data_IF_312371168797
#
_entry.id   IF_312371168797
#
_cell.length_a   1.000
_cell.length_b   1.000
_cell.length_c   1.000
_cell.angle_alpha   90.00
_cell.angle_beta   90.00
_cell.angle_gamma   90.00
#
_symmetry.space_group_name_H-M   'P 1'
#
loop_
_entity.id
_entity.type
_entity.pdbx_description
1 polymer ?
#
# COMPACT_ATOMS: atom_id res chain seq x y z
N UNK A 1 16.36 -15.55 -4.42
CA UNK A 1 16.70 -14.40 -4.97
C UNK A 1 16.41 -13.17 -4.95
N UNK A 2 17.17 -12.13 -4.93
CA UNK A 2 16.08 -10.47 -4.82
C UNK A 2 15.45 -10.45 -6.29
N UNK A 3 13.84 -10.09 -6.25
CA UNK A 3 13.54 -10.46 -7.58
C UNK A 3 13.87 -8.83 -7.98
N UNK A 4 14.33 -8.54 -9.79
CA UNK A 4 14.86 -8.03 -10.47
C UNK A 4 13.93 -6.51 -11.18
N UNK A 5 14.31 -5.59 -11.59
CA UNK A 5 13.64 -4.68 -12.48
C UNK A 5 12.64 -5.48 -13.41
N UNK A 6 12.98 -6.01 -14.02
CA UNK A 6 11.97 -6.86 -15.12
C UNK A 6 10.67 -7.60 -14.30
N UNK A 7 10.88 -8.28 -13.30
CA UNK A 7 9.96 -9.43 -12.55
C UNK A 7 9.08 -8.57 -11.77
N UNK A 8 9.55 -6.71 -11.49
CA UNK A 8 8.79 -6.00 -10.58
C UNK A 8 7.80 -5.12 -11.86
N UNK A 9 8.07 -5.34 -12.96
CA UNK A 9 7.55 -4.70 -13.74
C UNK A 9 6.87 -5.67 -14.78
N UNK A 10 7.34 -6.68 -14.64
CA UNK A 10 6.01 -8.15 -15.32
C UNK A 10 4.84 -8.03 -14.55
N UNK A 11 5.33 -8.59 -13.21
CA UNK A 11 4.30 -8.48 -12.16
C UNK A 11 3.13 -7.36 -11.87
N UNK A 12 3.84 -5.64 -12.00
CA UNK A 12 3.41 -5.09 -11.21
C UNK A 12 2.54 -3.47 -12.65
N UNK A 13 2.88 -4.36 -13.81
CA UNK A 13 2.70 -3.14 -15.07
C UNK A 13 2.40 -4.32 -16.03
N UNK A 14 2.88 -5.05 -17.14
CA UNK A 14 2.40 -6.12 -18.25
C UNK A 14 1.40 -6.84 -17.74
N UNK A 15 1.19 -7.78 -16.66
CA UNK A 15 0.19 -8.50 -16.31
C UNK A 15 -1.37 -7.69 -15.86
N UNK A 16 -1.47 -6.40 -15.18
CA UNK A 16 -2.49 -5.57 -14.97
C UNK A 16 -3.02 -4.66 -16.36
N UNK A 17 -1.72 -4.96 -17.45
CA UNK A 17 -2.56 -4.47 -18.55
C UNK A 17 -3.05 -5.39 -19.01
N UNK A 18 -2.71 -6.78 -19.52
CA UNK A 18 -3.65 -7.76 -19.56
C UNK A 18 -4.90 -7.85 -18.90
N UNK A 19 -4.93 -8.27 -17.65
CA UNK A 19 -6.00 -8.06 -16.81
C UNK A 19 -7.19 -7.10 -17.44
N UNK A 20 -6.55 -5.91 -17.37
CA UNK A 20 -6.99 -4.82 -17.36
C UNK A 20 -7.75 -4.53 -19.32
N UNK A 21 -7.13 -4.99 -19.64
CA UNK A 21 -8.07 -5.70 -21.39
C UNK A 21 -8.96 -6.34 -20.99
N UNK A 22 -8.89 -7.35 -20.24
CA UNK A 22 -10.02 -8.46 -20.30
C UNK A 22 -10.80 -7.89 -19.25
N UNK A 23 -10.95 -7.09 -18.43
CA UNK A 23 -11.87 -6.08 -18.00
C UNK A 23 -12.88 -5.54 -18.73
N UNK A 24 -12.41 -4.82 -19.74
CA UNK A 24 -12.62 -3.77 -20.51
C UNK A 24 -13.71 -4.82 -21.70
N UNK A 25 -13.48 -6.06 -21.97
CA UNK A 25 -14.27 -6.92 -22.57
C UNK A 25 -15.21 -7.61 -21.97
N UNK A 26 -15.27 -8.00 -20.37
CA UNK A 26 -15.63 -8.72 -19.91
C UNK A 26 -17.30 -8.01 -19.25
N UNK A 27 -18.36 -8.60 -18.67
CA UNK A 27 -19.01 -8.24 -17.83
C UNK A 27 -19.13 -7.26 -16.48
N UNK A 28 -17.63 -7.48 -15.90
CA UNK A 28 -17.28 -7.36 -14.81
C UNK A 28 -17.52 -5.70 -14.78
N UNK A 29 -17.87 -4.80 -13.74
CA UNK A 29 -18.09 -3.39 -13.42
C UNK A 29 -17.27 -2.31 -12.81
N UNK A 30 -16.51 -3.25 -12.10
CA UNK A 30 -15.26 -2.25 -11.20
C UNK A 30 -14.14 -3.27 -11.49
N UNK A 31 -12.95 -2.45 -11.40
CA UNK A 31 -11.33 -2.86 -11.78
C UNK A 31 -11.04 -1.84 -10.75
N UNK A 32 -10.32 -3.02 -9.65
CA UNK A 32 -9.60 -2.73 -8.32
C UNK A 32 -8.34 -2.38 -8.50
N UNK A 33 -7.43 -1.89 -8.93
CA UNK A 33 -6.01 -1.91 -8.89
C UNK A 33 -5.24 -1.77 -7.59
N UNK A 34 -4.75 -2.45 -6.81
CA UNK A 34 -4.04 -2.41 -5.22
C UNK A 34 -2.76 -2.24 -6.00
N UNK A 35 -2.53 -0.95 -5.71
CA UNK A 35 -1.26 0.14 -5.96
C UNK A 35 -0.11 0.08 -4.56
N UNK A 36 0.38 0.97 -4.58
CA UNK A 36 0.89 1.75 -3.12
C UNK A 36 1.38 2.64 -3.10
N UNK A 37 1.08 3.42 -1.84
CA UNK A 37 2.24 4.76 -1.69
C UNK A 37 3.51 4.60 -2.13
N UNK A 38 4.40 3.61 -1.95
CA UNK A 38 5.53 3.72 -3.20
C UNK A 38 5.26 4.59 -4.23
N UNK A 39 4.11 4.20 -5.02
CA UNK A 39 3.65 4.83 -6.27
C UNK A 39 4.33 6.44 -6.35
N UNK A 40 3.77 7.06 -5.18
CA UNK A 40 3.85 8.43 -5.00
C UNK A 40 5.46 8.90 -4.46
N UNK A 41 5.51 8.25 -3.14
CA UNK A 41 6.70 8.80 -2.48
C UNK A 41 7.46 7.60 -1.91
N UNK A 42 8.50 7.02 -1.29
CA UNK A 42 9.22 6.07 -0.68
C UNK A 42 9.71 6.40 0.37
N UNK A 43 10.46 7.68 0.34
CA UNK A 43 10.75 8.50 1.70
C UNK A 43 10.37 9.22 2.14
N UNK A 44 11.17 9.70 3.43
CA UNK A 44 10.31 10.61 4.52
C UNK A 44 10.47 12.28 3.71
N UNK A 45 9.04 12.51 4.21
CA UNK A 45 8.76 13.97 3.44
C UNK A 45 8.16 14.62 4.88
N UNK A 46 8.15 16.10 4.49
CA UNK A 46 7.61 16.90 5.93
C UNK A 46 6.41 17.47 5.37
N UNK A 47 5.83 16.96 4.22
CA UNK A 47 4.55 17.50 3.43
C UNK A 47 3.78 16.43 3.75
N UNK A 48 2.11 16.24 3.57
CA UNK A 48 1.73 15.51 3.68
C UNK A 48 0.90 14.91 2.57
N UNK A 49 1.24 13.58 2.13
CA UNK A 49 0.64 13.17 0.83
C UNK A 49 -0.49 13.36 0.42
N UNK A 50 -1.12 13.56 -0.68
CA UNK A 50 -2.52 13.46 -1.17
C UNK A 50 -2.48 13.00 -2.63
N UNK A 51 -3.61 12.56 -2.65
CA UNK A 51 -3.92 11.86 -4.06
C UNK A 51 -3.42 12.65 -5.69
N UNK A 52 -3.40 13.60 -5.42
CA UNK A 52 -3.06 14.71 -6.31
C UNK A 52 -1.40 14.90 -6.01
N UNK A 53 -0.98 14.42 -4.96
CA UNK A 53 0.79 14.35 -5.13
C UNK A 53 1.39 13.81 -6.38
N UNK A 54 2.21 14.82 -7.14
CA UNK A 54 3.38 13.89 -7.67
C UNK A 54 4.00 12.99 -7.53
N UNK A 55 3.84 11.80 -7.56
CA UNK A 55 4.92 10.96 -7.86
C UNK A 55 6.57 10.94 -8.15
N UNK A 56 7.22 10.63 -7.40
CA UNK A 56 8.71 10.60 -7.87
C UNK A 56 9.63 8.92 -7.03
N UNK A 57 8.75 8.03 -7.42
CA UNK A 57 9.40 6.59 -6.89
C UNK A 57 10.86 6.38 -7.62
N UNK A 58 11.74 5.59 -6.94
CA UNK A 58 12.91 5.87 -6.73
C UNK A 58 13.32 3.86 -7.09
N UNK A 59 12.87 3.35 -6.37
CA UNK A 59 12.81 1.92 -6.31
C UNK A 59 12.30 1.17 -7.44
N UNK A 60 12.47 0.23 -7.97
CA UNK A 60 11.85 -0.26 -9.43
C UNK A 60 10.44 -0.76 -9.04
N UNK A 61 10.05 -1.14 -7.89
CA UNK A 61 8.87 -1.24 -7.23
C UNK A 61 7.81 -0.42 -7.48
N UNK A 62 8.11 0.88 -6.80
CA UNK A 62 7.54 2.33 -6.89
C UNK A 62 7.39 2.44 -8.58
N UNK A 63 8.17 2.66 -9.48
CA UNK A 63 8.47 2.95 -10.80
C UNK A 63 7.26 1.95 -11.27
N UNK A 64 7.21 0.74 -10.92
CA UNK A 64 6.51 -0.23 -11.59
C UNK A 64 4.72 -0.61 -11.46
N UNK A 65 4.76 0.04 -10.00
CA UNK A 65 3.33 0.84 -9.77
C UNK A 65 2.87 1.62 -9.96
N UNK A 66 3.62 3.01 -10.40
CA UNK A 66 3.37 3.71 -11.22
C UNK A 66 3.48 4.08 -12.32
N UNK A 67 3.69 3.23 -12.92
CA UNK A 67 3.78 2.88 -14.40
C UNK A 67 2.65 2.33 -14.73
N UNK A 68 2.02 1.54 -13.62
CA UNK A 68 0.64 0.77 -14.12
C UNK A 68 -0.86 1.58 -13.70
N UNK A 69 -0.72 2.91 -12.96
CA UNK A 69 -1.00 3.56 -12.50
C UNK A 69 -1.24 4.74 -13.86
N UNK A 70 -0.68 5.70 -14.21
CA UNK A 70 -0.45 6.16 -15.45
C UNK A 70 -1.39 5.22 -16.70
N UNK A 71 -0.71 3.80 -16.63
CA UNK A 71 -1.46 3.15 -17.78
C UNK A 71 -3.18 3.51 -17.89
N UNK A 72 -3.49 2.74 -16.65
CA UNK A 72 -4.77 2.37 -16.02
C UNK A 72 -5.41 3.85 -16.08
N UNK A 73 -4.89 5.22 -15.75
CA UNK A 73 -5.39 6.49 -15.48
C UNK A 73 -6.15 6.81 -17.38
N UNK A 74 -5.40 6.59 -18.34
CA UNK A 74 -4.72 7.28 -19.44
C UNK A 74 -6.22 6.34 -20.24
N UNK A 75 -6.95 4.89 -19.65
CA UNK A 75 -7.52 4.54 -20.39
C UNK A 75 -9.19 4.97 -20.76
N UNK A 76 -9.43 5.09 -21.35
CA UNK A 76 -11.03 5.61 -21.69
C UNK A 76 -12.34 4.13 -21.11
N UNK A 77 -12.77 4.62 -20.20
CA UNK A 77 -13.73 3.52 -19.66
C UNK A 77 -15.20 3.46 -20.66
N UNK A 78 -15.13 2.21 -20.38
CA UNK A 78 -17.03 2.12 -21.39
C UNK A 78 -18.07 2.44 -20.19
N UNK A 79 -19.26 3.11 -20.71
CA UNK A 79 -20.49 3.09 -19.18
C UNK A 79 -20.31 2.60 -18.89
N UNK A 80 -20.37 2.50 -17.51
CA UNK A 80 -20.86 1.50 -16.11
C UNK A 80 -19.76 0.75 -16.19
N UNK A 81 -18.77 1.24 -16.55
CA UNK A 81 -17.36 0.17 -16.35
C UNK A 81 -16.79 1.75 -14.90
N UNK A 82 -15.84 1.24 -13.87
CA UNK A 82 -14.96 2.00 -12.97
C UNK A 82 -14.20 1.32 -12.58
N UNK A 83 -12.85 1.92 -12.43
CA UNK A 83 -11.17 2.43 -12.25
C UNK A 83 -11.39 2.62 -10.84
N UNK A 84 -10.84 1.99 -9.71
CA UNK A 84 -10.33 2.26 -8.43
C UNK A 84 -9.14 1.60 -8.00
N UNK A 85 -8.39 2.54 -7.47
CA UNK A 85 -6.99 2.59 -7.58
C UNK A 85 -6.69 2.51 -6.06
N UNK A 86 -6.30 1.85 -5.18
CA UNK A 86 -6.22 1.88 -3.75
C UNK A 86 -4.30 2.47 -3.64
N UNK A 87 -3.87 2.71 -3.24
CA UNK A 87 -2.55 3.43 -2.56
C UNK A 87 -2.36 2.76 -0.81
N UNK A 88 -2.34 2.04 -0.83
CA UNK A 88 -2.15 1.12 0.55
C UNK A 88 -1.21 1.68 1.49
N UNK A 89 -0.58 2.07 2.74
CA UNK A 89 0.49 2.70 3.05
C UNK A 89 1.01 1.27 3.52
N UNK A 90 1.96 1.10 4.39
CA UNK A 90 2.52 -0.45 4.59
C UNK A 90 1.23 -1.48 5.44
N UNK A 91 1.46 -2.46 4.63
CA UNK A 91 0.53 -3.29 4.88
C UNK A 91 1.32 -3.95 6.17
N UNK A 92 0.34 -4.55 7.28
CA UNK A 92 1.09 -4.98 7.83
C UNK A 92 -0.19 -6.15 8.35
N UNK A 93 0.01 -7.52 8.82
CA UNK A 93 -0.94 -8.57 9.40
C UNK A 93 0.02 -9.64 9.34
N UNK A 94 -0.71 -11.15 10.18
CA UNK A 94 -0.32 -12.25 9.94
C UNK A 94 0.17 -12.97 8.76
N UNK A 95 1.44 -13.42 8.83
CA UNK A 95 2.55 -13.91 7.75
C UNK A 95 2.93 -12.70 7.03
N UNK A 96 3.16 -11.01 7.38
CA UNK A 96 3.81 -10.42 6.66
C UNK A 96 5.61 -10.39 7.24
N UNK A 97 6.19 -10.12 6.17
CA UNK A 97 7.86 -10.81 6.14
C UNK A 97 8.33 -9.34 5.75
N UNK A 98 7.67 -8.28 6.21
CA UNK A 98 8.67 -6.93 5.88
C UNK A 98 9.30 -6.53 6.95
N UNK A 99 9.85 -5.38 7.16
CA UNK A 99 10.30 -4.60 8.14
C UNK A 99 9.51 -4.60 9.45
N UNK A 100 8.26 -4.08 10.00
CA UNK A 100 7.62 -4.65 11.25
C UNK A 100 7.81 -5.78 11.54
N UNK A 101 7.70 -6.73 11.00
CA UNK A 101 8.29 -7.98 11.05
C UNK A 101 9.49 -8.27 11.88
N UNK A 102 10.50 -7.59 11.21
CA UNK A 102 11.69 -7.93 11.51
C UNK A 102 11.99 -6.95 13.36
N UNK A 103 11.58 -6.37 13.29
CA UNK A 103 11.09 -5.40 14.37
C UNK A 103 10.33 -5.61 15.07
N UNK A 104 9.66 -6.31 15.12
CA UNK A 104 8.60 -7.23 16.29
C UNK A 104 9.92 -9.08 16.62
N UNK A 105 10.35 -9.08 15.99
CA UNK A 105 11.23 -10.25 16.45
C UNK A 105 12.66 -9.61 17.12
N UNK A 106 12.91 -8.49 16.83
CA UNK A 106 14.70 -7.99 17.85
C UNK A 106 13.38 -7.29 18.64
N UNK A 107 12.52 -6.44 19.36
CA UNK A 107 11.90 -6.29 20.22
C UNK A 107 11.63 -7.69 21.15
N UNK A 108 10.94 -8.53 20.32
CA UNK A 108 10.47 -10.14 21.39
C UNK A 108 11.43 -10.78 21.85
N UNK A 109 12.97 -10.80 21.42
CA UNK A 109 14.42 -10.95 22.16
C UNK A 109 14.48 -10.54 22.98
N UNK A 110 13.92 -9.17 23.55
CA UNK A 110 14.60 -7.99 24.53
C UNK A 110 15.53 -7.18 23.79
N UNK A 111 15.98 -7.19 22.63
CA UNK A 111 17.44 -6.55 22.32
C UNK A 111 16.93 -5.05 22.10
N UNK A 112 17.59 -4.24 22.68
CA UNK A 112 17.19 -2.85 22.68
C UNK A 112 17.64 -2.30 21.30
N UNK A 113 16.49 -1.69 21.00
CA UNK A 113 17.04 -1.08 19.45
C UNK A 113 17.01 0.25 19.60
N UNK A 114 18.11 0.67 19.09
CA UNK A 114 18.78 2.14 18.70
C UNK A 114 18.10 2.86 18.22
N UNK A 115 17.43 2.37 17.47
CA UNK A 115 16.25 3.88 16.67
C UNK A 115 15.64 4.44 17.41
N UNK A 116 15.00 3.64 18.56
CA UNK A 116 14.27 4.02 19.33
C UNK A 116 13.96 5.54 19.69
N UNK A 117 14.80 6.52 19.69
CA UNK A 117 15.02 8.25 19.62
C UNK A 117 15.12 9.18 18.31
N UNK A 118 13.93 8.29 16.95
CA UNK A 118 13.65 9.16 16.04
C UNK A 118 12.57 9.30 16.12
N UNK A 119 12.02 10.82 16.22
CA UNK A 119 10.94 11.21 15.97
C UNK A 119 10.31 11.18 14.50
N UNK A 120 10.13 9.61 14.23
CA UNK A 120 9.30 9.57 12.57
C UNK A 120 7.94 9.23 12.98
N UNK A 121 7.00 9.52 12.02
CA UNK A 121 5.46 9.22 11.76
C UNK A 121 5.58 8.78 10.37
N UNK A 122 4.96 7.34 10.86
CA UNK A 122 4.97 6.35 10.08
C UNK A 122 2.93 5.87 9.94
N UNK A 123 2.40 5.59 8.56
CA UNK A 123 1.29 5.30 8.16
C UNK A 123 0.97 3.84 8.42
N UNK A 124 0.18 2.96 8.44
CA UNK A 124 0.21 1.55 8.87
C UNK A 124 -1.59 1.36 8.01
N UNK A 125 -1.41 -0.10 7.63
CA UNK A 125 -2.98 -0.38 7.28
C UNK A 125 -2.76 -1.74 7.33
N UNK A 126 -3.90 -2.91 8.72
CA UNK A 126 -4.23 -3.83 8.63
C UNK A 126 -4.60 -4.16 7.04
N UNK A 127 -4.23 -5.82 6.90
CA UNK A 127 -4.33 -6.59 6.04
C UNK A 127 -5.98 -6.44 6.25
N UNK A 128 -6.42 -7.06 7.66
CA UNK A 128 -7.98 -7.21 7.35
C UNK A 128 -8.95 -5.45 7.11
N UNK A 129 -7.90 -4.52 7.32
CA UNK A 129 -8.84 -3.51 6.96
C UNK A 129 -8.96 -2.89 5.51
N UNK A 130 -7.68 -3.69 4.36
CA UNK A 130 -7.76 -4.14 2.98
C UNK A 130 -8.59 -4.58 2.67
N UNK A 131 -8.77 -5.11 3.13
CA UNK A 131 -9.87 -6.66 2.76
C UNK A 131 -11.08 -6.12 2.94
N UNK A 132 -11.26 -5.34 4.29
CA UNK A 132 -13.12 -4.72 4.35
C UNK A 132 -13.42 -3.88 3.46
N UNK A 133 -12.04 -3.04 3.39
CA UNK A 133 -12.35 -1.90 2.48
C UNK A 133 -12.22 -2.15 0.92
N UNK A 134 -12.00 -3.28 -0.09
CA UNK A 134 -12.20 -4.11 -0.70
C UNK A 134 -13.54 -4.43 -0.81
N UNK A 135 -14.06 -5.35 0.11
CA UNK A 135 -15.20 -5.70 0.67
C UNK A 135 -16.66 -4.65 -0.11
N UNK A 136 -16.39 -3.55 1.01
CA UNK A 136 -17.00 -2.13 0.89
C UNK A 136 -17.48 -1.85 -0.12
N UNK A 137 -16.20 -1.39 -0.89
CA UNK A 137 -15.61 -0.56 -2.66
C UNK A 137 -16.63 -1.71 -3.12
N UNK A 138 -16.85 -2.91 -3.39
CA UNK A 138 -17.43 -4.07 -4.25
C UNK A 138 -19.37 -4.12 -4.18
N UNK A 139 -19.39 -4.27 -2.39
CA UNK A 139 -20.68 -3.82 -2.26
C UNK A 139 -21.12 -2.40 -2.47
N UNK A 140 -20.87 -1.53 -2.58
CA UNK A 140 -21.16 -0.13 -2.93
C UNK A 140 -20.60 0.93 -4.20
N UNK A 141 -20.22 -0.37 -5.08
CA UNK A 141 -19.68 0.12 -6.51
C UNK A 141 -20.66 0.81 -7.58
N UNK A 142 -21.87 0.95 -6.93
CA UNK A 142 -22.78 1.76 -7.80
C UNK A 142 -22.60 2.81 -7.29
N UNK A 143 -22.46 3.44 -6.20
CA UNK A 143 -22.49 4.75 -5.11
C UNK A 143 -21.34 5.35 -5.28
N UNK A 144 -20.31 4.78 -4.88
CA UNK A 144 -18.96 5.04 -5.33
C UNK A 144 -18.35 5.79 -6.44
N UNK A 145 -17.76 6.70 -6.42
CA UNK A 145 -16.83 7.24 -7.47
C UNK A 145 -15.44 6.24 -7.88
N UNK A 146 -15.13 6.09 -9.23
CA UNK A 146 -13.65 5.52 -9.35
C UNK A 146 -12.46 7.02 -9.21
N UNK A 147 -11.30 6.50 -9.25
CA UNK A 147 -10.09 7.26 -8.94
C UNK A 147 -9.38 6.62 -7.75
N UNK A 148 -8.22 7.65 -7.60
CA UNK A 148 -7.13 7.24 -6.94
C UNK A 148 -7.50 7.49 -5.50
N UNK A 149 -6.86 6.59 -4.38
CA UNK A 149 -7.76 7.06 -3.14
C UNK A 149 -6.38 6.31 -2.32
N UNK A 150 -5.51 7.33 -1.32
CA UNK A 150 -5.04 6.57 -0.19
C UNK A 150 -5.54 6.29 0.65
N UNK A 151 -5.00 4.73 1.27
CA UNK A 151 -5.70 3.79 2.42
C UNK A 151 -4.85 3.65 3.54
N UNK A 152 -5.20 4.33 4.83
CA UNK A 152 -4.05 3.78 5.74
C UNK A 152 -4.84 3.69 7.05
N UNK A 153 -4.92 3.22 8.54
CA UNK A 153 -5.58 3.01 9.62
C UNK A 153 -5.43 4.38 9.88
N UNK A 154 -6.44 5.31 10.78
CA UNK A 154 -6.39 6.68 11.59
C UNK A 154 -5.32 6.80 12.19
N UNK A 155 -4.53 6.21 12.70
CA UNK A 155 -3.08 6.94 13.39
C UNK A 155 -2.02 6.64 13.06
N UNK A 156 -0.90 7.60 12.83
CA UNK A 156 0.29 7.43 12.62
C UNK A 156 0.92 6.71 13.72
N UNK A 157 1.74 6.64 13.56
CA UNK A 157 2.34 5.70 14.67
C UNK A 157 4.21 5.95 14.54
N UNK A 158 4.85 6.41 15.81
CA UNK A 158 6.21 6.42 15.38
C UNK A 158 7.36 5.39 16.02
N UNK A 159 8.20 4.95 15.42
CA UNK A 159 8.91 3.53 15.63
C UNK A 159 9.04 3.39 17.00
N UNK A 160 9.31 4.77 17.79
CA UNK A 160 9.35 4.65 19.34
C UNK A 160 8.02 4.06 19.77
N UNK A 161 6.40 4.12 19.27
CA UNK A 161 5.48 3.57 20.00
C UNK A 161 5.55 2.67 19.37
N UNK A 162 5.68 2.02 18.53
CA UNK A 162 5.29 0.52 17.76
C UNK A 162 6.13 -0.10 18.65
N UNK A 163 7.51 0.02 19.39
CA UNK A 163 8.41 -0.69 20.14
C UNK A 163 7.31 -0.85 21.70
N UNK A 164 7.15 0.46 22.08
CA UNK A 164 6.11 0.63 23.16
C UNK A 164 5.17 -0.73 23.30
N UNK A 165 4.32 -0.17 22.51
CA UNK A 165 2.99 -1.36 21.92
C UNK A 165 3.50 -2.94 21.99
N UNK A 166 4.73 -3.61 20.91
CA UNK A 166 5.44 -4.70 20.76
C UNK A 166 5.37 -5.11 22.22
N UNK A 167 6.41 -4.36 22.93
CA UNK A 167 6.76 -4.33 24.34
C UNK A 167 5.82 -4.78 25.64
N UNK A 168 4.79 -4.03 25.42
CA UNK A 168 3.57 -4.26 26.15
C UNK A 168 3.07 -5.23 26.06
N UNK A 169 2.61 -5.24 24.76
CA UNK A 169 2.12 -6.93 23.78
C UNK A 169 3.15 -8.47 24.64
N UNK A 170 4.39 -8.35 24.74
CA UNK A 170 5.07 -9.37 25.34
C UNK A 170 5.32 -9.62 26.39
N UNK A 171 4.81 -8.54 27.76
CA UNK A 171 4.45 -8.03 28.86
C UNK A 171 6.68 -7.93 29.21
N UNK A 172 7.30 -7.59 28.52
CA UNK A 172 8.22 -6.47 28.83
C UNK A 172 8.72 -4.92 28.84
N UNK A 173 9.18 -4.44 29.70
CA UNK A 173 9.47 -2.94 29.24
C UNK A 173 9.94 -2.99 28.14
N UNK A 174 9.96 -1.84 27.04
CA UNK A 174 10.73 -1.52 25.70
C UNK A 174 12.56 -0.95 26.63
#
# INVERSE_FOLDING_TARGET
GTATEHDFYFANYELVKVLFEEFLKSNAQIFIHISSIAAVEENERKEVLTEDSVGNPQSHYGKSKKAAEEYLLKQSLPSGKKLVILRPTMIHGEGDKGNLTLLYKIISKGIPYPLGAFQNSRTFISVDNVVFLINEIIKKHTEMKGGVYHITDDEPLSTQKIIEIIGAAKGKKP
#
